data_IF_863821754010
#
_entry.id   IF_863821754010
#
_cell.length_a   1.000
_cell.length_b   1.000
_cell.length_c   1.000
_cell.angle_alpha   90.00
_cell.angle_beta   90.00
_cell.angle_gamma   90.00
#
_symmetry.space_group_name_H-M   'P 1'
#
loop_
_entity.id
_entity.type
_entity.pdbx_description
1 polymer ?
#
# COMPACT_ATOMS: atom_id res chain seq x y z
N UNK A 1 6.66 -8.05 13.79
CA UNK A 1 5.86 -8.62 15.12
C UNK A 1 4.67 -7.99 14.86
N UNK A 2 4.08 -8.01 13.63
CA UNK A 2 2.52 -7.73 13.77
C UNK A 2 1.45 -8.08 14.66
N UNK A 3 1.51 -8.98 15.40
CA UNK A 3 1.05 -8.97 16.72
C UNK A 3 1.10 -8.27 18.30
N UNK A 4 2.06 -7.52 18.13
CA UNK A 4 2.69 -6.27 19.05
C UNK A 4 1.92 -5.17 19.26
N UNK A 5 0.88 -4.68 18.40
CA UNK A 5 0.04 -3.29 17.59
C UNK A 5 -0.51 -3.15 19.17
N UNK A 6 -0.38 -1.73 19.68
CA UNK A 6 -1.85 -1.25 21.08
C UNK A 6 -2.98 -1.24 20.30
N UNK A 7 -3.71 -2.47 21.57
CA UNK A 7 -5.15 -2.48 20.96
C UNK A 7 -5.71 -0.78 20.79
N UNK A 8 -5.95 -0.91 19.54
CA UNK A 8 -7.35 0.40 19.28
C UNK A 8 -8.43 -0.14 18.58
N UNK A 9 -9.17 0.84 19.18
CA UNK A 9 -11.00 0.18 18.56
C UNK A 9 -10.94 0.09 16.78
N UNK A 10 -10.84 -0.90 16.10
CA UNK A 10 -10.82 -0.49 14.76
C UNK A 10 -9.96 -1.37 14.15
N UNK A 11 -8.82 -1.66 14.59
CA UNK A 11 -7.44 -2.48 14.74
C UNK A 11 -7.69 -4.22 14.77
N UNK A 12 -8.14 -5.39 13.84
CA UNK A 12 -7.95 -6.60 14.43
C UNK A 12 -6.92 -7.06 14.42
N UNK A 13 -6.58 -7.90 15.73
CA UNK A 13 -5.22 -8.13 15.74
C UNK A 13 -4.81 -9.72 15.02
N UNK A 14 -3.33 -9.88 14.59
CA UNK A 14 -3.38 -10.80 13.79
C UNK A 14 -2.75 -11.71 14.75
N UNK A 15 -3.39 -12.85 15.79
CA UNK A 15 -2.27 -13.67 16.57
C UNK A 15 -1.74 -14.46 16.25
N UNK A 16 -1.98 -15.32 14.72
CA UNK A 16 -1.17 -15.97 13.98
C UNK A 16 -0.52 -15.70 12.60
N UNK A 17 -0.36 -13.78 12.71
CA UNK A 17 0.58 -13.15 12.23
C UNK A 17 0.33 -12.93 10.61
N UNK A 18 0.84 -13.32 9.39
CA UNK A 18 0.70 -13.13 8.18
C UNK A 18 0.23 -14.53 7.71
N UNK A 19 -0.20 -15.55 8.44
CA UNK A 19 -0.01 -17.46 7.61
C UNK A 19 -1.22 -17.31 7.37
N UNK A 20 -2.19 -16.88 6.83
CA UNK A 20 -3.46 -17.01 6.46
C UNK A 20 -3.61 -17.87 4.92
N UNK A 21 -3.97 -19.23 5.65
CA UNK A 21 -4.60 -19.93 4.24
C UNK A 21 -5.38 -19.68 3.02
N UNK A 22 -6.29 -19.04 3.31
CA UNK A 22 -6.69 -17.85 2.46
C UNK A 22 -6.82 -16.04 2.68
N UNK A 23 -6.49 -15.23 1.64
CA UNK A 23 -6.50 -14.28 2.10
C UNK A 23 -7.74 -13.38 1.46
N UNK A 24 -8.29 -12.53 2.59
CA UNK A 24 -9.32 -11.94 1.97
C UNK A 24 -9.38 -10.37 1.87
N UNK A 25 -10.38 -9.77 1.44
CA UNK A 25 -10.76 -8.19 1.43
C UNK A 25 -10.26 -7.39 2.65
N UNK A 26 -10.85 -8.53 3.57
CA UNK A 26 -11.08 -7.94 4.90
C UNK A 26 -9.42 -7.85 5.64
N UNK A 27 -9.40 -9.08 5.58
CA UNK A 27 -7.47 -8.95 6.06
C UNK A 27 -6.76 -8.68 5.38
N UNK A 28 -6.86 -7.98 3.67
CA UNK A 28 -6.02 -6.98 3.35
C UNK A 28 -5.91 -5.52 3.99
N UNK A 29 -7.61 -5.28 4.07
CA UNK A 29 -7.29 -3.66 4.39
C UNK A 29 -7.00 -3.58 5.85
N UNK A 30 -7.52 -4.64 6.97
CA UNK A 30 -6.59 -4.78 8.25
C UNK A 30 -5.18 -4.86 8.53
N UNK A 31 -4.64 -5.76 7.22
CA UNK A 31 -2.84 -5.86 7.54
C UNK A 31 -2.75 -3.63 6.62
N UNK A 32 -3.40 -3.28 5.60
CA UNK A 32 -2.82 -2.56 5.60
C UNK A 32 -2.93 -1.07 6.98
N UNK A 33 -3.95 -1.18 7.93
CA UNK A 33 -3.92 -0.34 8.90
C UNK A 33 -2.54 -0.41 9.90
N UNK A 34 -2.10 -1.57 9.85
CA UNK A 34 -1.20 -2.35 10.83
C UNK A 34 0.23 -2.21 10.24
N UNK A 35 0.47 -2.19 8.50
CA UNK A 35 1.51 -2.29 8.21
C UNK A 35 2.14 -0.99 8.56
N UNK A 36 2.01 0.02 8.18
CA UNK A 36 2.61 1.29 8.37
C UNK A 36 3.34 1.54 9.91
N UNK A 37 2.41 1.50 10.69
CA UNK A 37 3.00 1.80 12.07
C UNK A 37 4.19 0.70 12.27
N UNK A 38 3.90 -0.30 12.30
CA UNK A 38 5.00 -1.60 11.88
C UNK A 38 5.66 -1.73 11.19
N UNK A 39 6.27 -0.54 10.42
CA UNK A 39 7.66 -0.53 9.65
C UNK A 39 8.27 1.17 9.89
N UNK A 40 7.29 2.43 10.47
CA UNK A 40 7.76 3.13 11.33
C UNK A 40 8.97 3.63 12.06
N UNK A 41 9.99 4.15 11.66
CA UNK A 41 10.97 4.21 12.40
C UNK A 41 12.36 2.97 12.42
N UNK A 42 12.18 1.82 11.61
CA UNK A 42 12.78 0.78 11.29
C UNK A 42 13.12 0.65 9.53
N UNK A 43 12.64 1.64 9.11
CA UNK A 43 12.68 1.33 7.82
C UNK A 43 13.26 2.90 7.35
N UNK A 44 13.48 3.63 5.85
CA UNK A 44 13.94 5.08 5.68
C UNK A 44 12.39 5.70 5.44
N UNK A 45 12.41 6.79 5.87
CA UNK A 45 10.95 7.40 5.72
C UNK A 45 10.05 7.29 4.19
N UNK A 46 11.38 7.25 2.97
CA UNK A 46 10.72 7.15 1.90
C UNK A 46 10.49 5.59 1.53
N UNK A 47 11.00 4.48 2.40
CA UNK A 47 10.34 3.60 2.08
C UNK A 47 8.72 3.36 2.67
N UNK A 48 8.17 4.13 4.23
CA UNK A 48 7.06 4.99 5.03
C UNK A 48 5.70 5.27 3.34
N UNK A 49 6.54 5.94 3.10
CA UNK A 49 5.94 7.19 2.03
C UNK A 49 5.39 6.20 1.12
N UNK A 50 6.56 5.56 0.01
CA UNK A 50 6.16 5.06 -0.98
C UNK A 50 5.33 3.25 -0.63
N UNK A 51 5.15 3.31 0.36
CA UNK A 51 4.35 1.73 0.90
C UNK A 51 2.39 2.77 1.08
N UNK A 52 2.54 4.20 2.26
CA UNK A 52 1.68 4.92 1.85
C UNK A 52 0.47 4.95 0.50
N UNK A 53 1.72 5.42 -0.51
CA UNK A 53 1.22 6.21 -1.57
C UNK A 53 0.80 5.03 -2.25
N UNK A 54 1.14 3.65 -2.29
CA UNK A 54 0.41 2.31 -3.00
C UNK A 54 -0.57 1.91 -2.58
N UNK A 55 -1.18 1.88 -1.01
CA UNK A 55 -1.97 1.48 -0.14
C UNK A 55 -2.91 2.61 -0.53
N UNK A 56 -2.92 3.73 -0.40
CA UNK A 56 -3.54 4.94 -1.00
C UNK A 56 -4.22 4.63 -2.12
N UNK A 57 -3.52 4.61 -3.23
CA UNK A 57 -3.83 3.69 -4.61
C UNK A 57 -4.78 2.63 -5.01
N UNK A 58 -4.54 1.67 -4.08
CA UNK A 58 -5.17 0.68 -4.01
C UNK A 58 -6.18 0.58 -2.90
N UNK A 59 -6.46 1.49 -2.33
CA UNK A 59 -8.23 1.89 -1.80
C UNK A 59 -8.79 2.99 -2.32
N UNK A 60 -8.22 3.75 -3.09
CA UNK A 60 -9.19 4.70 -3.95
C UNK A 60 -9.47 3.80 -5.35
N UNK A 61 -8.69 3.03 -5.71
CA UNK A 61 -9.36 2.12 -6.92
C UNK A 61 -10.70 1.55 -6.79
N UNK A 62 -10.34 0.58 -5.14
CA UNK A 62 -11.25 0.13 -4.57
C UNK A 62 -12.70 0.20 -4.54
N UNK A 63 -12.97 1.81 -4.59
CA UNK A 63 -13.89 2.59 -3.93
C UNK A 63 -15.43 1.94 -4.80
N UNK A 64 -16.15 2.06 -4.17
CA UNK A 64 -17.32 1.50 -5.15
C UNK A 64 -18.52 2.44 -6.13
N UNK A 65 -17.52 3.66 -6.13
CA UNK A 65 -18.18 5.10 -6.78
C UNK A 65 -17.00 5.62 -6.90
N UNK A 66 -16.53 5.78 -8.20
CA UNK A 66 -15.54 6.67 -8.39
C UNK A 66 -16.09 8.03 -9.23
N UNK A 67 -15.55 9.44 -8.68
CA UNK A 67 -16.16 10.07 -9.11
C UNK A 67 -14.31 10.97 -9.98
N UNK A 68 -14.36 12.05 -10.42
CA UNK A 68 -13.29 12.73 -11.12
C UNK A 68 -12.21 13.17 -10.28
N UNK A 69 -13.03 13.54 -8.86
CA UNK A 69 -12.46 14.17 -7.40
C UNK A 69 -11.03 13.03 -7.48
N UNK A 70 -12.20 11.93 -7.03
CA UNK A 70 -11.38 10.72 -6.88
C UNK A 70 -10.17 10.09 -8.09
N UNK A 71 -10.75 9.86 -9.47
CA UNK A 71 -9.49 10.09 -10.12
C UNK A 71 -8.04 11.11 -10.16
N UNK A 72 -8.24 12.49 -10.01
CA UNK A 72 -7.01 13.02 -9.00
C UNK A 72 -6.58 12.46 -8.31
N UNK A 73 -7.20 12.06 -7.55
CA UNK A 73 -6.52 11.19 -6.03
C UNK A 73 -5.88 10.53 -6.34
N UNK A 74 -6.25 9.19 -7.32
CA UNK A 74 -5.40 8.15 -8.23
C UNK A 74 -4.14 8.43 -8.45
N UNK A 75 -4.30 9.43 -9.64
CA UNK A 75 -3.01 9.55 -9.88
C UNK A 75 -2.03 10.78 -9.51
N UNK A 76 -2.64 11.46 -8.01
CA UNK A 76 -1.68 12.14 -6.96
C UNK A 76 -1.37 10.93 -6.68
N UNK A 77 -2.11 9.66 -5.83
CA UNK A 77 -1.27 8.77 -5.35
C UNK A 77 -0.02 7.49 -5.86
N UNK A 78 -0.21 7.20 -7.53
CA UNK A 78 0.35 6.84 -8.51
C UNK A 78 1.34 7.83 -8.63
N UNK A 79 1.68 8.95 -8.47
CA UNK A 79 2.87 9.97 -8.48
C UNK A 79 3.71 9.99 -7.41
N UNK A 80 2.79 9.86 -5.92
CA UNK A 80 3.94 9.60 -4.60
C UNK A 80 4.75 8.91 -4.88
N UNK A 81 3.69 7.50 -5.13
CA UNK A 81 4.30 6.00 -5.65
C UNK A 81 5.10 5.91 -6.31
N UNK A 82 5.44 6.83 -7.40
CA UNK A 82 6.47 6.91 -8.43
C UNK A 82 7.71 7.36 -7.74
N UNK A 83 7.35 8.87 -7.35
CA UNK A 83 8.55 9.49 -6.50
C UNK A 83 9.45 8.58 -5.46
N UNK A 84 8.86 8.40 -4.26
CA UNK A 84 9.59 7.47 -3.43
C UNK A 84 9.94 6.09 -3.87
N UNK A 85 9.07 5.25 -4.97
CA UNK A 85 9.85 4.04 -4.91
C UNK A 85 11.58 4.00 -5.06
N UNK A 86 11.53 5.19 -5.80
CA UNK A 86 13.17 5.26 -6.08
C UNK A 86 14.22 4.64 -5.20
N UNK A 87 13.60 4.88 -3.81
CA UNK A 87 14.80 4.48 -3.02
C UNK A 87 15.07 3.24 -2.79
N UNK A 88 14.34 2.13 -3.46
CA UNK A 88 14.14 0.70 -3.15
C UNK A 88 15.14 0.67 -4.39
N UNK A 89 15.22 1.48 -5.31
CA UNK A 89 16.53 1.22 -6.40
C UNK A 89 17.96 1.41 -5.66
N UNK A 90 17.73 2.36 -5.22
CA UNK A 90 18.79 3.55 -4.64
C UNK A 90 19.40 2.11 -3.32
N UNK A 91 18.71 1.95 -2.47
CA UNK A 91 18.87 0.89 -1.26
C UNK A 91 19.51 -0.66 -2.70
N UNK A 92 19.43 -1.00 -3.81
CA UNK A 92 19.78 -2.07 -4.56
C UNK A 92 18.73 -3.10 -4.26
N UNK A 93 17.81 -3.08 -3.83
CA UNK A 93 16.92 -3.95 -3.13
C UNK A 93 15.97 -4.09 -4.19
N UNK A 94 15.63 -3.63 -5.47
CA UNK A 94 15.17 -4.19 -6.70
C UNK A 94 15.98 -3.59 -8.11
N UNK A 95 15.97 -4.59 -9.04
CA UNK A 95 16.46 -4.49 -10.27
C UNK A 95 15.68 -3.45 -11.00
N UNK A 96 14.46 -3.53 -10.93
CA UNK A 96 13.30 -3.35 -11.88
C UNK A 96 11.88 -3.17 -11.30
N UNK A 97 11.34 -2.13 -11.62
CA UNK A 97 10.16 -1.60 -11.06
C UNK A 97 8.98 -2.22 -12.19
N UNK A 98 9.21 -2.80 -13.41
CA UNK A 98 8.86 -3.11 -14.28
C UNK A 98 7.91 -4.31 -13.59
N UNK A 99 7.50 -4.59 -12.67
CA UNK A 99 6.26 -5.96 -12.29
C UNK A 99 5.02 -5.71 -13.13
N UNK A 100 4.44 -6.78 -13.02
CA UNK A 100 3.19 -6.94 -14.37
C UNK A 100 2.09 -5.94 -13.88
N UNK A 101 1.95 -6.43 -12.67
CA UNK A 101 1.12 -5.53 -11.76
C UNK A 101 1.40 -3.91 -11.19
N UNK A 102 2.25 -3.48 -11.26
CA UNK A 102 2.65 -2.14 -10.99
C UNK A 102 2.75 -1.26 -12.23
N UNK A 103 3.13 -2.10 -13.31
CA UNK A 103 3.39 -1.48 -14.79
C UNK A 103 1.77 -1.21 -14.84
N UNK A 104 0.47 -2.32 -14.26
CA UNK A 104 -0.68 -2.30 -15.09
C UNK A 104 -1.67 -1.36 -13.86
N UNK A 105 -0.72 -0.39 -12.62
CA UNK A 105 -1.29 0.60 -11.98
C UNK A 105 -1.51 2.23 -13.13
N UNK A 106 -0.58 2.32 -13.87
CA UNK A 106 -0.43 3.74 -14.93
C UNK A 106 -1.27 3.47 -15.61
N UNK A 107 -1.96 1.89 -16.39
CA UNK A 107 -3.40 1.85 -17.07
C UNK A 107 -4.49 1.58 -16.62
N UNK A 108 -4.58 1.65 -15.33
CA UNK A 108 -6.12 1.39 -13.95
C UNK A 108 -7.01 3.28 -14.61
N UNK A 109 -5.99 4.23 -14.36
CA UNK A 109 -6.54 5.28 -14.90
C UNK A 109 -7.40 5.14 -16.05
N UNK A 110 -7.02 4.51 -17.22
CA UNK A 110 -7.34 4.80 -18.53
C UNK A 110 -8.33 3.85 -18.66
N UNK A 111 -8.58 2.74 -17.52
CA UNK A 111 -10.03 1.90 -17.84
C UNK A 111 -10.84 1.86 -17.26
N UNK A 112 -10.75 3.11 -16.05
CA UNK A 112 -12.15 3.76 -15.43
C UNK A 112 -12.91 4.83 -16.36
#
# INVERSE_FOLDING_TARGET
RIAAVAPCAGLRRFPQGRGFKQWTSDDSKTLMKVYLPAIEGYVPVDIVQAFRAFLDFGYLVRRDMITEHTLIQIQDALEHFHHYQTIFSTLSIVLTFSLPRQHLMVHYLFLI
#
